data_IF_366877052157
#
_entry.id   IF_366877052157
#
_cell.length_a   1.000
_cell.length_b   1.000
_cell.length_c   1.000
_cell.angle_alpha   90.00
_cell.angle_beta   90.00
_cell.angle_gamma   90.00
#
_symmetry.space_group_name_H-M   'P 1'
#
loop_
_entity.id
_entity.type
_entity.pdbx_description
1 polymer ?
#
# COMPACT_ATOMS: atom_id res chain seq x y z
N UNK A 1 -47.93 58.48 23.70
CA UNK A 1 -47.66 57.12 22.52
C UNK A 1 -46.41 57.07 22.48
N UNK A 2 -45.31 56.31 23.16
CA UNK A 2 -44.07 56.28 22.45
C UNK A 2 -43.88 54.78 21.96
N UNK A 3 -43.66 54.88 20.65
CA UNK A 3 -43.50 53.52 19.66
C UNK A 3 -41.73 53.58 19.92
N UNK A 4 -41.03 52.11 20.51
CA UNK A 4 -39.78 51.75 21.18
C UNK A 4 -39.88 50.82 19.71
N UNK A 5 -38.40 51.72 19.09
CA UNK A 5 -38.38 50.60 17.77
C UNK A 5 -36.97 49.86 18.27
N UNK A 6 -37.41 48.29 18.60
CA UNK A 6 -36.46 47.61 18.60
C UNK A 6 -35.61 47.24 17.52
N UNK A 7 -34.64 47.59 17.43
CA UNK A 7 -33.53 47.66 16.07
C UNK A 7 -32.64 46.14 16.48
N UNK A 8 -32.71 44.87 15.76
CA UNK A 8 -32.01 43.68 15.71
C UNK A 8 -30.74 44.01 14.77
N UNK A 9 -29.59 43.98 15.55
CA UNK A 9 -28.30 44.14 15.23
C UNK A 9 -28.27 41.92 15.14
N UNK A 10 -28.21 41.82 13.62
CA UNK A 10 -27.49 40.34 13.21
C UNK A 10 -26.12 40.34 13.05
N UNK A 11 -25.27 40.29 14.16
CA UNK A 11 -24.38 39.51 14.10
C UNK A 11 -23.81 38.27 13.16
N UNK A 12 -23.70 38.59 12.06
CA UNK A 12 -23.15 37.37 10.90
C UNK A 12 -21.99 37.18 11.74
N UNK A 13 -21.32 35.96 11.80
CA UNK A 13 -20.62 35.29 12.45
C UNK A 13 -19.90 34.51 10.47
N UNK A 14 -18.98 35.18 10.23
CA UNK A 14 -18.48 34.83 9.27
C UNK A 14 -17.41 33.26 9.55
N UNK A 15 -17.92 32.26 9.88
CA UNK A 15 -16.75 30.63 10.32
C UNK A 15 -15.99 31.13 8.76
N UNK A 16 -14.59 31.52 8.70
CA UNK A 16 -13.72 31.16 7.84
C UNK A 16 -13.38 29.70 8.26
N UNK A 17 -14.01 29.08 7.57
CA UNK A 17 -13.66 27.40 7.30
C UNK A 17 -12.24 27.82 6.59
N UNK A 18 -11.07 27.35 7.29
CA UNK A 18 -10.13 27.03 6.08
C UNK A 18 -10.49 25.69 5.55
N UNK A 19 -10.65 25.96 4.39
CA UNK A 19 -10.46 24.40 3.71
C UNK A 19 -9.18 23.98 3.91
N UNK A 20 -8.88 23.12 4.72
CA UNK A 20 -7.60 21.89 4.18
C UNK A 20 -7.98 21.52 2.75
N UNK A 21 -6.82 21.44 1.91
CA UNK A 21 -6.70 21.42 0.31
C UNK A 21 -6.60 19.69 0.75
N UNK A 22 -8.25 18.95 0.66
CA UNK A 22 -8.25 17.43 0.32
C UNK A 22 -7.20 17.21 -0.84
N UNK A 23 -5.71 16.25 -0.34
CA UNK A 23 -4.68 16.20 -0.49
C UNK A 23 -5.28 14.93 -1.38
N UNK A 24 -4.99 15.06 -2.76
CA UNK A 24 -6.11 13.71 -3.84
C UNK A 24 -5.75 12.46 -3.56
N UNK A 25 -6.13 11.87 -2.26
CA UNK A 25 -5.62 10.50 -1.92
C UNK A 25 -5.96 9.55 -2.34
N UNK A 26 -6.18 9.49 -3.96
CA UNK A 26 -6.30 8.70 -5.32
C UNK A 26 -5.04 8.41 -6.37
N UNK A 27 -4.20 10.00 -5.70
CA UNK A 27 -2.93 9.94 -6.32
C UNK A 27 -1.84 9.06 -6.11
N UNK A 28 -1.50 8.43 -4.79
CA UNK A 28 -0.67 8.28 -4.30
C UNK A 28 -1.45 6.46 -4.10
N UNK A 29 -1.92 6.00 -5.05
CA UNK A 29 -2.07 4.59 -4.20
C UNK A 29 -1.86 3.82 -5.19
N UNK A 30 -1.55 2.78 -5.20
CA UNK A 30 -0.94 1.77 -6.30
C UNK A 30 -1.79 1.34 -7.58
N UNK A 31 -2.97 1.37 -7.07
CA UNK A 31 -4.37 1.12 -8.40
C UNK A 31 -4.43 2.43 -9.31
N UNK A 32 -3.54 3.67 -8.67
CA UNK A 32 -3.59 4.91 -10.00
C UNK A 32 -2.66 4.68 -11.07
N UNK A 33 -1.76 4.04 -10.54
CA UNK A 33 -0.44 3.91 -11.27
C UNK A 33 -0.51 2.55 -12.60
N UNK A 34 -1.88 1.53 -12.12
CA UNK A 34 -2.48 0.21 -13.50
C UNK A 34 -2.75 0.78 -14.63
N UNK A 35 -2.14 0.57 -15.55
CA UNK A 35 -2.49 0.93 -16.76
C UNK A 35 -1.90 1.94 -17.23
N UNK A 36 -0.88 2.32 -16.60
CA UNK A 36 0.06 4.02 -17.09
C UNK A 36 1.32 3.19 -17.56
N UNK A 37 1.71 4.07 -18.82
CA UNK A 37 2.88 3.93 -19.30
C UNK A 37 3.97 4.86 -18.63
N UNK A 38 5.80 4.81 -18.81
CA UNK A 38 6.60 5.58 -18.69
C UNK A 38 5.95 7.17 -18.37
N UNK A 39 5.95 7.57 -19.66
CA UNK A 39 5.67 8.90 -19.57
C UNK A 39 4.73 9.26 -19.21
N UNK A 40 3.56 8.71 -18.65
CA UNK A 40 2.59 8.82 -18.33
C UNK A 40 3.01 9.01 -16.24
N UNK A 41 3.18 8.03 -16.27
CA UNK A 41 4.36 8.02 -14.58
C UNK A 41 4.93 9.79 -14.39
N UNK A 42 5.98 9.43 -15.34
CA UNK A 42 6.54 10.82 -15.37
C UNK A 42 5.51 12.37 -15.28
N UNK A 43 4.78 11.99 -15.97
CA UNK A 43 4.07 13.17 -16.06
C UNK A 43 2.80 13.55 -14.82
N UNK A 44 2.87 12.42 -14.06
CA UNK A 44 2.07 12.27 -13.04
C UNK A 44 3.00 12.91 -12.01
N UNK A 45 3.90 12.27 -11.89
CA UNK A 45 5.24 12.66 -10.38
C UNK A 45 6.53 12.96 -11.15
N UNK A 46 5.87 14.32 -11.70
CA UNK A 46 7.18 15.11 -11.98
C UNK A 46 8.37 15.42 -11.02
N UNK A 47 8.30 15.19 -9.56
CA UNK A 47 9.09 15.79 -8.38
C UNK A 47 9.26 14.60 -8.38
N UNK A 48 9.35 13.13 -8.41
CA UNK A 48 9.79 11.99 -8.57
C UNK A 48 11.59 11.48 -8.11
N UNK A 49 11.81 11.99 -9.25
CA UNK A 49 13.39 11.88 -9.60
C UNK A 49 13.74 10.29 -9.68
N UNK A 50 13.20 10.08 -10.90
CA UNK A 50 13.42 8.51 -11.21
C UNK A 50 14.67 8.12 -11.41
N UNK A 51 14.97 6.74 -10.71
CA UNK A 51 16.23 5.98 -11.35
C UNK A 51 15.61 4.94 -12.11
N UNK A 52 16.13 4.72 -13.12
CA UNK A 52 15.63 3.53 -14.00
C UNK A 52 16.85 2.29 -14.20
N UNK A 53 16.42 0.76 -13.93
CA UNK A 53 17.85 0.01 -14.44
C UNK A 53 16.94 -1.09 -14.83
N UNK A 54 17.84 -1.93 -14.93
CA UNK A 54 16.93 -3.67 -15.11
C UNK A 54 17.35 -4.60 -13.89
N UNK A 55 16.85 -5.54 -13.96
CA UNK A 55 17.42 -6.57 -12.73
C UNK A 55 16.62 -8.15 -13.11
N UNK A 56 17.10 -9.23 -12.48
CA UNK A 56 16.74 -10.22 -12.79
C UNK A 56 16.00 -10.96 -12.38
N UNK A 57 14.81 -11.44 -12.47
CA UNK A 57 13.25 -11.50 -12.13
C UNK A 57 13.37 -13.00 -12.50
N UNK A 58 12.03 -13.74 -11.89
CA UNK A 58 11.61 -15.27 -11.94
C UNK A 58 12.86 -15.96 -11.31
N UNK A 59 13.84 -16.19 -10.35
CA UNK A 59 15.12 -16.85 -10.08
C UNK A 59 15.85 -16.36 -11.29
N UNK A 60 15.94 -15.06 -11.69
CA UNK A 60 17.51 -14.81 -12.37
C UNK A 60 16.97 -15.51 -13.76
N UNK A 61 15.70 -15.95 -14.25
CA UNK A 61 15.82 -16.45 -15.86
C UNK A 61 14.93 -15.01 -16.89
N UNK A 62 14.63 -14.07 -16.23
CA UNK A 62 13.98 -13.10 -17.23
C UNK A 62 14.53 -11.66 -16.97
N UNK A 63 15.37 -10.77 -17.69
CA UNK A 63 15.44 -9.98 -17.16
C UNK A 63 14.33 -8.87 -17.92
N UNK A 64 13.89 -7.82 -16.92
CA UNK A 64 12.95 -6.81 -16.32
C UNK A 64 13.66 -5.90 -16.31
N UNK A 65 12.93 -4.16 -17.40
CA UNK A 65 13.66 -3.09 -16.66
C UNK A 65 12.48 -2.57 -15.37
N UNK A 66 13.29 -1.65 -14.52
CA UNK A 66 12.45 -0.97 -13.88
C UNK A 66 12.16 0.44 -13.47
N UNK A 67 11.36 1.16 -12.79
CA UNK A 67 11.75 2.18 -12.55
C UNK A 67 11.13 2.88 -10.86
N UNK A 68 12.05 3.36 -10.50
CA UNK A 68 12.29 3.64 -8.94
C UNK A 68 11.72 5.07 -8.78
N UNK A 69 10.48 5.04 -8.32
CA UNK A 69 9.87 6.93 -7.86
C UNK A 69 10.64 7.29 -6.58
N UNK A 70 10.84 8.54 -5.93
CA UNK A 70 11.23 8.83 -4.98
C UNK A 70 12.75 7.92 -4.35
N UNK A 71 13.71 7.65 -4.92
CA UNK A 71 14.37 6.36 -4.63
C UNK A 71 15.19 6.73 -3.34
N UNK A 72 15.24 5.99 -1.90
CA UNK A 72 15.89 6.07 -0.42
C UNK A 72 15.29 7.10 -0.18
N UNK A 73 13.95 7.48 -0.04
CA UNK A 73 13.10 8.38 0.61
C UNK A 73 11.70 6.73 1.52
N UNK A 74 11.13 7.36 2.13
CA UNK A 74 10.03 6.92 2.72
C UNK A 74 8.73 7.07 1.53
N UNK A 75 8.95 7.26 0.63
CA UNK A 75 7.86 7.28 -0.91
C UNK A 75 8.40 6.75 -1.99
N UNK A 76 8.99 5.79 -1.54
CA UNK A 76 10.41 5.08 -2.93
C UNK A 76 8.56 3.66 -3.41
N UNK A 77 8.93 4.00 -4.47
CA UNK A 77 8.40 2.90 -4.97
C UNK A 77 8.97 2.03 -6.20
N UNK A 78 8.67 1.03 -6.41
CA UNK A 78 9.46 0.28 -7.69
C UNK A 78 8.69 -0.45 -8.54
N UNK A 79 8.70 0.07 -9.63
CA UNK A 79 7.74 -0.48 -10.51
C UNK A 79 8.61 -1.22 -11.37
N UNK A 80 7.86 -2.72 -12.14
CA UNK A 80 8.79 -3.31 -12.66
C UNK A 80 7.92 -3.26 -14.16
N UNK A 81 8.73 -3.07 -15.11
CA UNK A 81 8.11 -3.38 -16.92
C UNK A 81 7.72 -4.64 -17.56
N UNK A 82 6.77 -4.99 -18.47
CA UNK A 82 7.16 -6.05 -18.64
C UNK A 82 7.34 -6.30 -19.93
N UNK A 83 8.38 -5.18 -20.91
CA UNK A 83 9.01 -4.77 -21.41
C UNK A 83 9.83 -3.31 -21.47
N UNK A 84 11.00 -3.04 -22.53
CA UNK A 84 11.87 -2.01 -22.32
C UNK A 84 11.31 -1.06 -23.03
N UNK A 85 10.72 -0.72 -23.81
CA UNK A 85 9.39 0.04 -24.21
C UNK A 85 8.35 0.36 -22.87
N UNK A 86 8.60 0.29 -22.02
CA UNK A 86 7.95 0.84 -20.92
C UNK A 86 6.58 0.87 -21.08
N UNK A 87 6.06 0.16 -21.74
CA UNK A 87 3.95 0.44 -22.02
C UNK A 87 3.78 -0.06 -21.19
N UNK A 88 3.78 -1.38 -20.20
CA UNK A 88 2.89 -1.98 -19.14
C UNK A 88 3.90 -2.64 -18.78
N UNK A 89 3.12 -2.43 -17.10
CA UNK A 89 3.41 -2.59 -16.21
C UNK A 89 3.00 -4.37 -15.63
N UNK A 90 4.44 -4.71 -14.82
CA UNK A 90 4.34 -5.95 -14.69
C UNK A 90 3.80 -6.20 -13.17
N UNK A 91 4.90 -5.73 -12.55
CA UNK A 91 4.30 -5.49 -11.27
C UNK A 91 4.64 -3.79 -10.53
N UNK A 92 4.11 -3.30 -9.30
CA UNK A 92 4.14 -2.10 -8.68
C UNK A 92 4.54 -2.90 -7.23
N UNK A 93 5.17 -2.33 -6.19
CA UNK A 93 5.45 -3.00 -4.87
C UNK A 93 6.55 -1.40 -4.29
N UNK A 94 6.01 -1.46 -2.93
CA UNK A 94 6.49 -0.51 -2.30
C UNK A 94 6.41 -1.05 -0.04
N UNK A 95 7.08 -0.72 0.02
CA UNK A 95 8.11 -1.74 1.64
C UNK A 95 7.72 0.06 3.09
N UNK A 96 7.73 0.84 2.76
CA UNK A 96 7.96 2.20 3.55
C UNK A 96 6.59 2.68 3.81
N UNK A 97 6.62 3.08 4.94
CA UNK A 97 5.21 4.07 5.26
C UNK A 97 5.50 5.30 5.44
N UNK A 98 5.18 5.66 3.73
CA UNK A 98 5.29 7.13 3.24
C UNK A 98 4.46 7.46 2.74
N UNK A 99 3.56 8.16 1.41
CA UNK A 99 2.41 8.57 1.07
C UNK A 99 1.75 7.93 0.46
N UNK A 100 2.27 6.39 -0.09
CA UNK A 100 1.66 4.72 -0.93
C UNK A 100 0.69 4.72 -0.08
N UNK A 101 -0.61 3.92 -0.56
CA UNK A 101 -1.72 3.18 0.00
C UNK A 101 -1.81 2.42 -1.71
N UNK A 102 -2.92 1.36 -0.58
CA UNK A 102 -3.85 1.01 -1.60
C UNK A 102 -5.17 1.55 -1.34
N UNK A 103 -6.04 1.86 -2.56
CA UNK A 103 -7.54 2.07 -2.81
C UNK A 103 -8.39 1.18 -1.83
N UNK A 104 -7.95 0.04 -1.14
CA UNK A 104 -8.55 -0.79 0.10
C UNK A 104 -8.49 -0.29 0.97
N UNK A 105 -7.57 0.70 1.51
CA UNK A 105 -7.95 1.38 2.53
C UNK A 105 -6.25 0.01 3.36
N UNK A 106 -5.62 -0.69 2.62
CA UNK A 106 -4.59 -1.47 2.92
C UNK A 106 -3.69 -0.57 2.98
N UNK A 107 -2.33 -0.33 4.26
CA UNK A 107 -1.18 0.44 4.46
C UNK A 107 -0.60 -0.40 4.54
N UNK A 108 0.57 0.06 4.87
CA UNK A 108 2.15 -0.50 5.46
C UNK A 108 2.26 0.06 7.02
N UNK A 109 2.02 -1.01 7.73
CA UNK A 109 1.74 -1.28 9.13
C UNK A 109 0.20 -1.41 9.56
N UNK A 110 -0.55 -1.74 8.48
CA UNK A 110 -1.75 -2.37 8.83
C UNK A 110 -1.75 -3.39 9.73
N UNK A 111 -2.12 -3.82 10.73
CA UNK A 111 -2.03 -4.96 11.79
C UNK A 111 -2.49 -6.32 10.85
N UNK A 112 -2.84 -7.67 11.60
CA UNK A 112 -2.86 -8.67 11.29
C UNK A 112 -4.83 -8.53 11.02
N UNK A 113 -4.77 -8.53 12.79
CA UNK A 113 -6.62 -7.71 13.27
C UNK A 113 -7.06 -7.00 11.95
N UNK A 114 -6.42 -5.43 11.56
CA UNK A 114 -7.18 -4.93 10.45
C UNK A 114 -7.15 -5.46 9.34
N UNK A 115 -6.22 -5.93 8.88
CA UNK A 115 -6.25 -6.64 7.40
C UNK A 115 -7.49 -7.49 7.52
N UNK A 116 -7.57 -8.66 8.64
CA UNK A 116 -8.53 -9.74 8.30
C UNK A 116 -9.79 -8.89 8.18
N UNK A 117 -10.17 -7.61 8.81
CA UNK A 117 -11.40 -6.78 9.20
C UNK A 117 -11.40 -6.29 7.99
N UNK A 118 -10.46 -6.03 7.39
CA UNK A 118 -10.90 -5.33 6.20
C UNK A 118 -11.14 -6.09 4.57
N UNK A 119 -10.37 -7.14 4.90
CA UNK A 119 -10.59 -8.73 4.08
C UNK A 119 -11.92 -9.17 4.33
N UNK A 120 -12.83 -9.50 5.25
CA UNK A 120 -13.98 -9.84 5.54
C UNK A 120 -13.46 -11.01 6.16
N UNK A 121 -12.86 -12.00 6.25
CA UNK A 121 -12.17 -13.45 6.78
C UNK A 121 -10.83 -12.99 7.05
N UNK A 122 -10.59 -13.74 8.37
CA UNK A 122 -9.71 -14.01 8.71
C UNK A 122 -7.84 -14.65 7.85
N UNK A 123 -7.42 -13.68 7.49
CA UNK A 123 -6.07 -14.07 6.49
C UNK A 123 -5.09 -15.27 7.22
N UNK A 124 -4.63 -15.34 5.95
CA UNK A 124 -3.62 -16.76 6.33
C UNK A 124 -2.54 -16.41 6.01
N UNK A 125 -1.44 -16.83 6.44
CA UNK A 125 0.03 -16.42 5.54
C UNK A 125 0.91 -17.50 5.74
N UNK A 126 2.03 -17.27 4.47
CA UNK A 126 3.08 -17.75 4.85
C UNK A 126 4.13 -17.66 5.47
N UNK A 127 5.00 -18.43 6.10
CA UNK A 127 6.58 -18.63 7.83
C UNK A 127 6.79 -17.32 6.82
N UNK A 128 8.13 -17.32 7.43
CA UNK A 128 9.10 -16.22 7.16
C UNK A 128 10.52 -16.68 7.10
N UNK A 129 11.66 -15.50 6.22
CA UNK A 129 12.67 -15.90 5.85
C UNK A 129 13.15 -16.67 4.65
N UNK A 130 12.21 -17.09 3.99
CA UNK A 130 12.13 -17.16 2.38
C UNK A 130 11.65 -16.00 1.46
N UNK A 131 11.78 -16.36 -0.01
CA UNK A 131 11.04 -15.15 -0.97
C UNK A 131 9.72 -14.81 -0.76
N UNK A 132 8.95 -15.41 -0.13
CA UNK A 132 7.54 -15.13 -0.25
C UNK A 132 6.85 -15.24 1.12
N UNK A 133 8.27 -15.25 2.20
CA UNK A 133 7.70 -15.28 3.60
C UNK A 133 7.02 -13.86 4.34
N UNK A 134 5.76 -14.11 4.75
CA UNK A 134 4.77 -13.39 5.34
C UNK A 134 3.67 -13.30 4.32
N UNK A 135 3.83 -13.89 3.03
CA UNK A 135 3.15 -13.78 1.98
C UNK A 135 1.41 -14.08 2.59
N UNK A 136 0.44 -13.06 1.86
CA UNK A 136 -0.91 -13.06 3.05
C UNK A 136 -2.00 -13.87 1.62
N UNK A 137 -2.52 -15.24 2.29
CA UNK A 137 -3.74 -15.75 1.48
C UNK A 137 -4.74 -15.03 2.13
N UNK A 138 -5.80 -14.72 1.18
CA UNK A 138 -6.82 -14.19 1.27
C UNK A 138 -8.02 -14.97 1.66
N UNK A 139 -7.92 -16.43 1.69
CA UNK A 139 -8.87 -17.11 2.49
C UNK A 139 -10.35 -17.21 1.90
N UNK A 140 -10.45 -17.30 0.91
CA UNK A 140 -11.89 -17.21 0.55
C UNK A 140 -12.46 -15.89 0.73
N UNK A 141 -11.52 -14.60 1.35
CA UNK A 141 -12.49 -12.98 1.81
C UNK A 141 -12.43 -12.45 0.39
N UNK A 142 -12.61 -10.91 0.60
CA UNK A 142 -12.90 -10.10 -0.23
C UNK A 142 -11.80 -10.07 -1.20
N UNK A 143 -10.44 -10.28 -0.89
CA UNK A 143 -9.61 -9.94 -1.67
C UNK A 143 -8.83 -11.37 -2.97
N UNK A 144 -9.57 -12.48 -2.18
CA UNK A 144 -9.30 -13.85 -3.26
C UNK A 144 -8.75 -13.46 -4.11
N UNK A 145 -9.75 -13.11 -5.56
CA UNK A 145 -9.25 -12.62 -7.04
C UNK A 145 -8.54 -11.59 -7.52
N UNK A 146 -8.26 -10.98 -5.76
CA UNK A 146 -7.61 -9.30 -6.40
C UNK A 146 -5.89 -9.98 -7.23
N UNK A 147 -5.41 -8.77 -7.85
CA UNK A 147 -4.14 -8.58 -8.04
C UNK A 147 -3.46 -8.24 -7.21
N UNK A 148 -4.03 -7.66 -5.57
CA UNK A 148 -3.08 -7.10 -4.78
C UNK A 148 -2.08 -8.33 -3.72
N UNK A 149 -0.88 -8.30 -3.88
CA UNK A 149 -0.34 -9.01 -2.81
C UNK A 149 0.17 -8.00 -1.66
N UNK A 150 -0.03 -9.11 -0.10
CA UNK A 150 0.49 -8.62 1.13
C UNK A 150 1.23 -9.22 1.65
N UNK A 151 2.09 -8.71 2.08
CA UNK A 151 2.84 -9.14 3.26
C UNK A 151 2.99 -8.79 4.68
N UNK A 152 2.89 -9.81 5.79
CA UNK A 152 3.24 -9.83 6.58
C UNK A 152 4.85 -9.63 7.66
N UNK A 153 5.18 -8.88 8.43
CA UNK A 153 6.16 -9.44 9.41
C UNK A 153 5.62 -9.37 10.69
N UNK A 154 6.92 -9.65 11.24
CA UNK A 154 6.15 -9.53 13.08
C UNK A 154 7.10 -8.34 13.43
N UNK A 155 6.31 -8.11 14.43
CA UNK A 155 7.31 -6.97 15.21
C UNK A 155 8.40 -7.39 15.63
N UNK A 156 9.68 -7.70 15.69
CA UNK A 156 10.75 -8.32 16.37
C UNK A 156 11.12 -10.06 15.73
N UNK A 157 11.83 -10.64 16.45
CA UNK A 157 12.49 -12.21 15.74
C UNK A 157 11.24 -13.34 16.00
N UNK A 158 10.60 -13.89 15.19
CA UNK A 158 9.32 -14.62 15.46
C UNK A 158 10.08 -15.91 16.01
N UNK A 159 9.91 -16.63 17.00
CA UNK A 159 10.16 -18.33 17.33
C UNK A 159 10.27 -18.76 15.93
N UNK A 160 11.37 -19.72 16.01
CA UNK A 160 11.79 -20.59 14.94
C UNK A 160 10.75 -21.49 13.85
N UNK A 161 9.69 -22.01 14.67
CA UNK A 161 9.03 -22.54 14.02
C UNK A 161 7.49 -22.03 13.14
N UNK A 162 8.15 -20.43 12.82
CA UNK A 162 7.24 -19.41 12.15
C UNK A 162 8.37 -19.54 10.68
N UNK A 163 9.26 -20.15 10.54
CA UNK A 163 9.70 -19.73 9.51
C UNK A 163 9.73 -21.39 8.20
N UNK A 164 9.95 -20.70 7.38
CA UNK A 164 9.90 -21.65 6.10
C UNK A 164 8.97 -21.81 5.23
N UNK A 165 9.31 -22.03 4.09
CA UNK A 165 8.01 -22.16 2.89
C UNK A 165 7.24 -23.08 3.59
N UNK A 166 6.15 -22.93 4.08
CA UNK A 166 4.38 -23.35 4.22
C UNK A 166 3.88 -22.50 5.09
N UNK A 167 2.78 -22.73 5.20
CA UNK A 167 1.58 -22.40 5.18
C UNK A 167 1.63 -22.34 6.84
N UNK A 168 1.52 -21.05 7.78
CA UNK A 168 1.73 -20.89 8.83
C UNK A 168 -0.05 -21.58 9.73
N UNK A 169 0.30 -22.18 10.63
CA UNK A 169 -0.98 -22.53 11.51
C UNK A 169 -0.62 -21.93 13.06
N UNK A 170 -1.14 -20.86 13.30
CA UNK A 170 -0.90 -20.28 14.53
C UNK A 170 -1.92 -19.59 15.48
N UNK A 171 -2.03 -20.16 16.79
CA UNK A 171 -3.10 -19.76 17.90
C UNK A 171 -3.48 -18.03 17.61
N UNK A 172 -4.42 -17.77 18.20
CA UNK A 172 -5.08 -16.28 18.55
C UNK A 172 -3.42 -15.64 19.08
N UNK A 173 -3.47 -16.57 20.20
CA UNK A 173 -2.30 -15.99 21.18
C UNK A 173 -1.18 -15.71 20.82
N UNK A 174 -0.25 -16.72 19.92
CA UNK A 174 0.49 -16.87 18.98
C UNK A 174 0.69 -15.74 17.63
N UNK A 175 -0.40 -15.11 17.11
CA UNK A 175 -0.58 -13.95 16.11
C UNK A 175 -0.29 -13.05 17.21
N UNK A 176 -1.69 -12.78 18.24
CA UNK A 176 -1.13 -11.43 19.07
C UNK A 176 0.61 -11.21 19.39
N UNK A 177 1.30 -12.31 19.86
CA UNK A 177 2.39 -12.43 20.39
C UNK A 177 3.40 -12.13 19.15
N UNK A 178 3.16 -12.76 17.66
CA UNK A 178 3.87 -12.31 16.43
C UNK A 178 3.44 -10.72 16.32
N UNK A 179 3.29 -9.69 16.64
CA UNK A 179 2.22 -8.57 16.28
C UNK A 179 2.29 -8.32 15.09
N UNK A 180 1.70 -9.12 13.99
CA UNK A 180 1.75 -8.90 12.82
C UNK A 180 1.67 -7.90 12.38
N UNK A 181 2.15 -6.94 11.15
CA UNK A 181 2.13 -5.69 10.52
C UNK A 181 2.30 -5.73 9.03
N UNK A 182 1.56 -5.44 8.21
CA UNK A 182 1.88 -5.68 6.85
C UNK A 182 3.05 -4.88 6.50
N UNK A 183 4.04 -5.46 6.02
CA UNK A 183 5.33 -4.83 5.64
C UNK A 183 6.02 -4.55 4.08
N UNK A 184 4.93 -5.35 3.38
CA UNK A 184 4.93 -5.01 1.80
C UNK A 184 3.48 -4.91 1.27
N UNK A 185 3.46 -4.29 0.32
CA UNK A 185 1.85 -3.80 -0.92
C UNK A 185 2.30 -4.14 -1.95
N UNK A 186 2.10 -4.94 -3.03
CA UNK A 186 2.33 -5.41 -4.52
C UNK A 186 1.28 -5.37 -5.14
N UNK A 187 1.29 -5.06 -6.00
CA UNK A 187 0.19 -5.06 -7.44
C UNK A 187 0.83 -5.91 -8.52
N UNK A 188 0.62 -6.90 -9.09
CA UNK A 188 0.89 -7.77 -10.17
C UNK A 188 -0.12 -7.78 -10.85
N UNK A 189 0.35 -7.10 -12.19
CA UNK A 189 -0.47 -7.64 -13.38
C UNK A 189 -0.44 -9.27 -14.11
#
# INVERSE_FOLDING_TARGET
>A
MKKILLLFVVISVVACGGSKKAINSDKYTIESLQHKNYEQILGMYSDADPENGNDMMEEGTVERPYTILYPGTKDEILITWKDDAKTSIFDINYSENGKWSSATGIKIGTTYDELSKINGKEVKFYGFGWDYGGAVMWNDGKFENSKLRVFLSPTGRAADKFYGDRMIDATPEEIEALNLKVSTIMYRD
#
